data_IF_012020924491
#
_entry.id   IF_012020924491
#
_cell.length_a   1.000
_cell.length_b   1.000
_cell.length_c   1.000
_cell.angle_alpha   90.00
_cell.angle_beta   90.00
_cell.angle_gamma   90.00
#
_symmetry.space_group_name_H-M   'P 1'
#
loop_
_entity.id
_entity.type
_entity.pdbx_description
1 polymer ?
#
# COMPACT_ATOMS: atom_id res chain seq x y z
N UNK A 1 -18.56 -0.46 18.28
CA UNK A 1 -18.21 0.49 19.19
C UNK A 1 -16.52 1.07 18.69
N UNK A 2 -16.25 1.84 18.35
CA UNK A 2 -15.03 2.38 17.21
C UNK A 2 -13.95 2.71 18.29
N UNK A 3 -13.01 1.97 18.39
CA UNK A 3 -12.13 2.15 19.26
C UNK A 3 -11.12 3.90 18.88
N UNK A 4 -10.66 3.82 19.57
CA UNK A 4 -9.72 5.91 19.21
C UNK A 4 -8.82 4.96 17.88
N UNK A 5 -9.34 5.60 16.66
CA UNK A 5 -8.13 5.89 15.28
C UNK A 5 -6.89 5.53 15.97
N UNK A 6 -5.87 4.57 15.86
CA UNK A 6 -4.31 5.26 15.86
C UNK A 6 -3.45 5.72 14.58
N UNK A 7 -4.50 5.85 13.68
CA UNK A 7 -3.27 6.49 12.61
C UNK A 7 -4.30 7.41 11.95
N UNK A 8 -3.69 8.36 11.61
CA UNK A 8 -4.58 9.49 10.65
C UNK A 8 -4.91 8.50 8.76
N UNK A 9 -5.60 7.48 9.09
CA UNK A 9 -5.68 7.24 7.86
C UNK A 9 -7.09 6.19 7.08
N UNK A 10 -7.59 6.19 6.32
CA UNK A 10 -8.67 5.59 5.69
C UNK A 10 -8.95 4.37 6.69
N UNK A 11 -10.43 4.38 7.50
CA UNK A 11 -10.73 3.35 8.71
C UNK A 11 -10.59 2.04 8.39
N UNK A 12 -10.19 1.17 6.84
CA UNK A 12 -10.96 0.26 6.46
C UNK A 12 -9.38 -0.13 6.46
N UNK A 13 -8.06 0.92 6.30
CA UNK A 13 -6.41 0.37 5.93
C UNK A 13 -6.16 0.46 7.61
N UNK A 14 -6.46 1.21 8.45
CA UNK A 14 -5.88 1.06 10.25
C UNK A 14 -5.43 -0.68 10.59
N UNK A 15 -6.69 -1.38 10.64
CA UNK A 15 -6.73 -2.60 11.03
C UNK A 15 -5.49 -3.22 10.42
N UNK A 16 -5.13 -3.09 9.02
CA UNK A 16 -4.52 -3.93 8.33
C UNK A 16 -2.81 -3.88 9.06
N UNK A 17 -2.86 -2.48 8.97
CA UNK A 17 -1.68 -1.75 9.16
C UNK A 17 -0.20 -2.49 10.78
N UNK A 18 0.96 -3.09 10.36
CA UNK A 18 1.61 -4.05 11.30
C UNK A 18 1.52 -2.72 12.55
N UNK A 19 1.84 -3.59 13.47
CA UNK A 19 2.19 -2.55 14.62
C UNK A 19 3.60 -1.84 14.62
N UNK A 20 3.50 -0.28 14.79
CA UNK A 20 4.65 0.62 14.65
C UNK A 20 5.67 -0.03 16.06
N UNK A 21 6.82 -0.35 15.45
CA UNK A 21 7.68 -0.95 16.25
C UNK A 21 8.92 0.34 16.30
N UNK A 22 8.90 0.36 17.54
CA UNK A 22 10.13 1.73 18.12
C UNK A 22 11.86 1.38 17.42
N UNK A 23 12.06 2.50 16.46
CA UNK A 23 13.80 1.92 15.94
C UNK A 23 14.68 1.67 16.67
N UNK A 24 15.62 1.02 16.49
CA UNK A 24 16.92 1.31 17.36
C UNK A 24 17.93 2.25 17.20
N UNK A 25 18.18 3.24 17.75
CA UNK A 25 19.62 4.06 17.70
C UNK A 25 20.93 3.94 17.79
N UNK A 26 21.23 3.24 16.28
CA UNK A 26 22.46 3.31 15.74
C UNK A 26 23.64 4.47 16.57
N UNK A 27 24.58 3.77 17.26
CA UNK A 27 25.32 4.65 18.19
C UNK A 27 26.83 4.12 17.62
N UNK A 28 27.66 4.41 17.64
CA UNK A 28 29.45 4.50 17.81
C UNK A 28 30.16 4.76 19.03
N UNK A 29 30.90 4.34 19.72
CA UNK A 29 32.12 4.48 20.57
C UNK A 29 33.06 3.98 19.88
N UNK A 30 34.50 4.87 20.47
CA UNK A 30 35.57 4.19 20.28
C UNK A 30 36.09 3.40 21.29
N UNK A 31 36.50 2.16 21.32
CA UNK A 31 36.90 1.12 22.18
C UNK A 31 38.41 0.86 22.05
N UNK A 32 38.95 -0.11 22.51
CA UNK A 32 40.66 -0.31 22.69
C UNK A 32 41.25 -1.12 21.84
N UNK A 33 40.11 -1.74 20.71
CA UNK A 33 40.13 -2.27 19.43
C UNK A 33 39.68 -1.77 18.19
N UNK A 34 39.25 -0.40 18.13
CA UNK A 34 38.35 0.51 17.27
C UNK A 34 37.07 0.62 17.43
N UNK A 35 36.45 0.82 16.21
CA UNK A 35 34.82 1.40 16.62
C UNK A 35 34.23 0.35 16.99
N UNK A 36 33.16 0.30 17.58
CA UNK A 36 32.17 -0.26 18.33
C UNK A 36 31.02 -0.08 17.96
N UNK A 37 30.23 -0.48 17.60
CA UNK A 37 28.57 0.05 17.12
C UNK A 37 27.47 -0.96 18.07
N UNK A 38 26.81 0.11 18.66
CA UNK A 38 25.77 -0.69 19.02
C UNK A 38 24.58 0.48 19.00
N UNK A 39 23.37 -0.87 19.04
CA UNK A 39 21.97 -0.80 18.99
C UNK A 39 21.50 -0.16 20.25
N UNK A 40 20.47 0.96 20.29
CA UNK A 40 19.85 1.13 21.74
C UNK A 40 18.33 1.45 21.49
N UNK A 41 17.88 0.51 21.82
CA UNK A 41 16.22 0.16 22.04
C UNK A 41 15.69 1.56 22.95
N UNK A 42 14.50 1.83 22.46
CA UNK A 42 13.85 2.86 23.51
C UNK A 42 13.66 2.80 24.86
N UNK A 43 14.05 1.72 25.44
CA UNK A 43 13.79 1.42 26.87
C UNK A 43 15.48 1.94 27.20
N UNK A 44 16.34 2.17 26.64
CA UNK A 44 17.65 2.31 26.94
C UNK A 44 18.87 1.24 26.88
N UNK A 45 18.28 -0.52 26.76
CA UNK A 45 19.18 -1.17 26.74
C UNK A 45 20.00 -1.08 25.61
N UNK A 46 21.08 -1.73 25.82
CA UNK A 46 22.28 -1.31 24.65
C UNK A 46 22.64 -3.00 24.25
N UNK A 47 22.36 -3.00 22.86
CA UNK A 47 23.13 -4.18 22.00
C UNK A 47 24.03 -4.07 21.30
N UNK A 48 25.78 -4.64 21.30
CA UNK A 48 26.56 -4.41 20.71
C UNK A 48 26.40 -5.78 18.77
N UNK A 49 26.72 -4.73 18.10
CA UNK A 49 25.95 -4.77 16.92
C UNK A 49 27.10 -4.84 16.21
N UNK A 50 28.23 -4.97 15.52
CA UNK A 50 29.63 -4.62 14.78
C UNK A 50 30.30 -4.09 15.55
N UNK A 51 31.61 -4.10 14.61
CA UNK A 51 32.94 -3.20 14.96
C UNK A 51 32.88 -2.80 13.82
N UNK A 52 31.72 -2.38 12.39
CA UNK A 52 31.87 -1.43 11.49
C UNK A 52 30.41 -1.27 11.35
N UNK A 53 29.54 -0.23 10.32
CA UNK A 53 28.89 0.63 10.09
C UNK A 53 27.92 -0.53 9.27
N UNK A 54 28.36 -0.92 8.24
CA UNK A 54 27.91 -2.06 7.55
C UNK A 54 27.61 -3.81 8.18
N UNK A 55 28.35 -3.58 9.26
CA UNK A 55 27.81 -5.12 10.17
C UNK A 55 26.82 -4.99 10.96
N UNK A 56 26.70 -3.77 11.58
CA UNK A 56 25.71 -3.33 12.68
C UNK A 56 24.59 -2.79 11.74
N UNK A 57 24.66 -2.45 10.93
CA UNK A 57 23.35 -2.63 9.40
C UNK A 57 22.62 -3.77 9.53
N UNK A 58 23.67 -4.64 9.12
CA UNK A 58 23.31 -6.20 8.80
C UNK A 58 22.62 -6.82 9.92
N UNK A 59 23.41 -6.62 11.07
CA UNK A 59 23.00 -7.44 12.59
C UNK A 59 21.80 -6.54 13.17
N UNK A 60 21.33 -5.51 12.28
CA UNK A 60 19.88 -4.66 12.76
C UNK A 60 18.87 -5.99 12.14
N UNK A 61 19.23 -6.73 11.57
CA UNK A 61 18.23 -7.41 10.54
C UNK A 61 16.82 -6.96 10.15
N UNK A 62 15.79 -6.92 10.75
CA UNK A 62 14.46 -6.25 10.27
C UNK A 62 13.97 -5.33 11.05
N UNK A 63 14.76 -4.71 12.25
CA UNK A 63 14.21 -3.75 12.60
C UNK A 63 14.94 -2.37 12.60
N UNK A 64 13.81 -1.81 11.70
CA UNK A 64 14.67 -0.04 11.55
C UNK A 64 15.61 0.77 12.66
N UNK A 65 16.35 0.87 11.83
CA UNK A 65 17.68 1.79 12.87
C UNK A 65 17.36 3.34 12.08
N UNK A 66 17.81 3.81 13.45
CA UNK A 66 17.97 5.54 13.05
C UNK A 66 19.57 5.93 13.33
N UNK A 67 19.84 6.46 13.08
CA UNK A 67 21.59 7.38 13.06
C UNK A 67 21.39 7.87 14.50
N UNK A 68 22.44 8.11 15.49
CA UNK A 68 22.76 8.88 16.34
C UNK A 68 23.52 10.18 15.75
N UNK A 69 23.97 11.18 16.99
CA UNK A 69 24.66 12.58 16.03
C UNK A 69 25.89 12.03 16.02
N UNK A 70 26.70 11.10 16.58
CA UNK A 70 28.15 10.79 16.99
C UNK A 70 28.19 9.94 15.73
N UNK A 71 27.19 9.05 15.33
CA UNK A 71 27.19 8.21 13.75
C UNK A 71 27.33 9.20 12.34
N UNK A 72 26.05 10.36 12.46
CA UNK A 72 25.90 11.30 11.31
C UNK A 72 27.44 11.75 11.37
N UNK A 73 27.76 12.63 12.77
CA UNK A 73 29.24 13.29 12.52
C UNK A 73 30.23 12.33 11.71
N UNK A 74 30.34 11.14 11.85
CA UNK A 74 32.11 10.28 11.16
C UNK A 74 31.35 9.65 9.94
N UNK A 75 30.23 9.50 9.87
CA UNK A 75 29.80 9.25 8.30
C UNK A 75 28.64 9.56 7.97
N UNK A 76 27.61 10.73 7.98
CA UNK A 76 26.99 11.60 7.37
C UNK A 76 27.45 12.73 6.80
N UNK A 77 26.53 12.68 5.71
CA UNK A 77 25.69 14.34 5.18
C UNK A 77 24.56 14.28 4.74
N UNK A 78 24.06 15.52 5.38
CA UNK A 78 22.19 15.32 5.49
C UNK A 78 21.71 15.68 4.39
N UNK A 79 20.88 13.86 4.06
CA UNK A 79 19.81 13.80 3.13
C UNK A 79 19.02 15.44 2.32
N UNK A 80 18.88 15.96 1.49
CA UNK A 80 18.41 17.17 0.82
C UNK A 80 17.13 17.17 1.68
N UNK A 81 15.92 17.10 2.12
CA UNK A 81 14.27 16.73 3.15
C UNK A 81 14.28 16.58 4.11
N UNK A 82 15.55 16.26 4.87
CA UNK A 82 15.24 15.83 6.36
C UNK A 82 14.32 15.06 7.05
N UNK A 83 13.36 13.92 5.93
CA UNK A 83 12.77 13.17 6.37
C UNK A 83 13.17 11.79 6.43
N UNK A 84 14.62 11.43 5.98
CA UNK A 84 15.61 10.09 6.06
C UNK A 84 16.42 10.67 6.15
N UNK A 85 17.59 9.84 7.29
CA UNK A 85 18.81 9.72 6.83
C UNK A 85 19.61 9.22 6.20
N UNK A 86 20.43 9.37 5.24
CA UNK A 86 21.39 9.19 4.03
C UNK A 86 22.38 8.79 4.68
N UNK A 87 23.25 7.40 4.61
CA UNK A 87 24.54 7.52 5.54
C UNK A 87 25.85 6.81 3.62
N UNK A 88 26.76 7.07 3.10
CA UNK A 88 27.09 6.73 2.41
C UNK A 88 29.16 6.10 2.98
N UNK A 89 28.47 4.54 2.81
CA UNK A 89 29.70 3.61 3.84
C UNK A 89 30.45 2.92 2.40
N UNK A 90 31.76 2.79 2.78
CA UNK A 90 32.10 1.81 2.16
C UNK A 90 32.16 0.35 2.52
N UNK A 91 31.64 -0.41 1.19
CA UNK A 91 31.36 -1.67 1.79
C UNK A 91 32.75 -2.72 1.77
N UNK A 92 32.61 -3.90 2.59
CA UNK A 92 33.83 -4.50 2.48
C UNK A 92 34.09 -5.41 1.66
N UNK A 93 33.44 -4.79 0.21
CA UNK A 93 33.82 -5.71 -1.54
C UNK A 93 34.30 -4.85 -2.07
N UNK A 94 34.69 -3.48 -1.74
CA UNK A 94 34.96 -2.06 -2.58
C UNK A 94 34.35 -1.39 -2.79
N UNK A 95 32.96 -1.33 -2.67
CA UNK A 95 32.03 -0.59 -3.53
C UNK A 95 31.61 0.34 -1.91
N UNK A 96 30.86 1.69 -2.55
CA UNK A 96 30.28 2.35 -1.94
C UNK A 96 28.10 1.79 -1.88
N UNK A 97 27.80 1.86 -0.46
CA UNK A 97 26.38 1.67 -0.22
C UNK A 97 25.78 2.86 0.23
N UNK A 98 24.22 2.88 0.17
CA UNK A 98 23.53 3.77 0.84
C UNK A 98 22.68 3.21 1.49
N UNK A 99 23.21 3.62 2.78
CA UNK A 99 22.15 3.08 3.27
C UNK A 99 21.09 4.39 4.02
N UNK A 100 20.27 3.90 4.28
CA UNK A 100 18.66 4.48 4.10
C UNK A 100 17.74 4.56 5.52
N UNK A 101 17.62 4.95 6.72
CA UNK A 101 16.49 5.30 7.50
C UNK A 101 15.22 5.12 6.83
N UNK A 102 14.33 4.32 6.65
CA UNK A 102 12.70 4.20 6.82
C UNK A 102 12.43 3.34 7.94
N UNK A 103 11.89 4.72 9.03
CA UNK A 103 11.19 3.86 9.95
C UNK A 103 9.50 3.65 9.75
N UNK A 104 8.97 2.56 10.49
CA UNK A 104 7.58 2.56 10.42
C UNK A 104 6.75 3.47 10.37
N UNK A 105 7.33 4.58 11.76
CA UNK A 105 6.42 5.63 11.93
C UNK A 105 6.96 6.73 10.37
N UNK A 106 7.74 6.75 9.48
CA UNK A 106 7.79 7.20 8.62
C UNK A 106 6.81 6.41 7.77
N UNK A 107 6.70 5.39 7.27
CA UNK A 107 5.91 4.53 6.86
C UNK A 107 4.56 4.71 6.78
N UNK A 108 3.77 5.16 8.38
CA UNK A 108 2.61 5.56 8.49
C UNK A 108 2.48 7.21 8.38
N UNK A 109 3.48 7.80 8.50
CA UNK A 109 3.39 9.08 8.17
C UNK A 109 3.27 9.66 6.82
N UNK A 110 3.56 8.94 5.54
CA UNK A 110 3.53 8.84 4.27
C UNK A 110 1.86 8.19 3.99
N UNK A 111 1.54 7.42 4.86
CA UNK A 111 0.18 7.12 4.54
C UNK A 111 -1.13 8.15 4.67
N UNK A 112 -0.05 8.87 6.15
CA UNK A 112 -1.07 10.23 6.42
C UNK A 112 -1.30 11.23 5.69
N UNK A 113 -0.03 11.25 5.68
CA UNK A 113 -0.05 12.88 4.49
C UNK A 113 -0.58 12.22 2.87
N UNK A 114 -0.74 11.47 2.45
CA UNK A 114 -1.58 10.80 1.19
C UNK A 114 -2.78 10.99 1.63
N UNK A 115 -3.41 10.44 2.49
CA UNK A 115 -5.27 11.00 3.33
C UNK A 115 -5.52 12.09 3.18
N UNK A 116 -4.14 12.68 4.05
CA UNK A 116 -4.94 14.58 3.96
C UNK A 116 -4.29 14.83 2.55
N UNK A 117 -3.54 14.95 1.87
CA UNK A 117 -3.59 15.02 0.59
C UNK A 117 -4.85 15.02 -0.14
N UNK A 118 -5.50 13.74 -0.08
CA UNK A 118 -6.70 13.24 -0.74
C UNK A 118 -8.01 14.37 -0.38
N UNK A 119 -7.87 14.72 1.41
CA UNK A 119 -8.63 15.19 1.66
C UNK A 119 -8.60 17.01 1.11
N UNK A 120 -7.89 16.94 1.30
CA UNK A 120 -7.67 18.53 0.47
C UNK A 120 -8.36 18.48 -0.98
N UNK A 121 -7.86 17.54 -1.51
CA UNK A 121 -8.15 17.42 -3.11
C UNK A 121 -9.96 17.01 -3.26
N UNK A 122 -10.09 16.20 -2.43
CA UNK A 122 -11.74 15.80 -2.36
C UNK A 122 -12.58 17.61 -1.81
N UNK A 123 -12.01 18.40 -0.86
CA UNK A 123 -12.42 19.61 -0.94
C UNK A 123 -12.60 21.09 -1.60
N UNK A 124 -11.14 20.21 -2.86
CA UNK A 124 -10.98 21.84 -3.87
C UNK A 124 -11.92 20.99 -4.83
N UNK A 125 -12.29 19.43 -5.26
CA UNK A 125 -12.91 19.23 -6.11
C UNK A 125 -14.38 19.37 -5.85
N UNK A 126 -15.23 19.46 -4.96
CA UNK A 126 -16.13 19.61 -3.82
C UNK A 126 -16.50 20.98 -4.38
N UNK A 127 -15.62 21.94 -4.44
CA UNK A 127 -15.63 23.48 -4.35
C UNK A 127 -16.30 23.51 -6.13
N UNK A 128 -15.89 23.23 -6.89
CA UNK A 128 -15.89 23.00 -7.90
C UNK A 128 -15.37 22.09 -8.94
N UNK A 129 -17.10 21.21 -9.02
CA UNK A 129 -16.81 19.70 -9.58
C UNK A 129 -16.88 19.67 -11.07
N UNK A 130 -16.77 20.87 -11.35
CA UNK A 130 -17.11 21.21 -12.90
C UNK A 130 -15.21 21.49 -13.64
N UNK A 131 -14.52 21.57 -12.51
CA UNK A 131 -12.99 21.82 -12.53
C UNK A 131 -12.57 19.94 -13.63
N UNK A 132 -11.81 19.90 -14.51
CA UNK A 132 -11.39 18.87 -14.68
C UNK A 132 -9.53 18.80 -14.73
N UNK A 133 -9.12 19.25 -13.74
CA UNK A 133 -7.72 19.10 -13.24
C UNK A 133 -7.85 18.94 -11.93
N UNK A 134 -8.62 19.60 -10.78
CA UNK A 134 -9.22 18.83 -9.64
C UNK A 134 -10.10 17.60 -9.37
N UNK A 135 -10.55 17.31 -10.81
CA UNK A 135 -11.23 15.82 -10.72
C UNK A 135 -10.17 15.15 -11.25
N UNK A 136 -9.91 15.51 -11.90
CA UNK A 136 -7.80 14.20 -12.60
C UNK A 136 -7.85 14.04 -11.15
N UNK A 137 -7.19 14.98 -10.49
CA UNK A 137 -6.49 14.78 -9.37
C UNK A 137 -7.08 14.19 -8.30
N UNK A 138 -8.26 14.15 -8.08
CA UNK A 138 -9.16 13.84 -6.99
C UNK A 138 -9.32 12.12 -6.88
N UNK A 139 -9.74 12.08 -8.43
CA UNK A 139 -9.67 10.37 -9.21
C UNK A 139 -8.31 9.80 -8.58
N UNK A 140 -7.32 10.59 -9.12
CA UNK A 140 -5.87 9.53 -9.22
C UNK A 140 -5.42 9.09 -7.75
N UNK A 141 -5.44 10.11 -6.62
CA UNK A 141 -5.66 10.05 -5.36
C UNK A 141 -6.53 8.96 -4.67
N UNK A 142 -7.98 9.02 -4.63
CA UNK A 142 -8.89 8.08 -4.42
C UNK A 142 -8.70 7.26 -3.83
N UNK A 143 -8.91 6.71 -2.11
CA UNK A 143 -8.14 5.54 -1.51
C UNK A 143 -9.22 4.59 -1.90
N UNK A 144 -10.17 4.25 -2.67
CA UNK A 144 -10.90 3.35 -3.45
C UNK A 144 -9.65 2.53 -4.28
N UNK A 145 -9.31 3.31 -4.86
CA UNK A 145 -7.75 2.96 -5.56
C UNK A 145 -6.28 2.67 -5.20
N UNK A 146 -6.43 2.79 -4.17
CA UNK A 146 -4.72 2.37 -3.14
C UNK A 146 -4.90 0.88 -3.12
N UNK A 147 -3.47 0.47 -3.70
CA UNK A 147 -3.30 -0.63 -3.80
C UNK A 147 -1.94 -1.37 -2.48
N UNK A 148 -1.74 -2.23 -2.36
CA UNK A 148 -0.42 -2.63 -1.43
C UNK A 148 0.50 -3.22 -2.65
N UNK A 149 1.48 -2.61 -2.74
CA UNK A 149 2.68 -2.93 -3.85
C UNK A 149 2.92 -4.32 -3.84
N UNK A 150 2.79 -5.45 -4.85
CA UNK A 150 2.80 -6.81 -5.11
C UNK A 150 4.11 -7.20 -4.57
N UNK A 151 5.06 -6.47 -4.21
CA UNK A 151 6.39 -7.47 -4.35
C UNK A 151 6.85 -8.62 -3.95
N UNK A 152 5.72 -8.94 -3.19
CA UNK A 152 6.00 -10.67 -2.51
C UNK A 152 4.90 -10.51 -1.76
N UNK A 153 4.72 -11.99 -1.84
CA UNK A 153 3.61 -12.90 -0.84
C UNK A 153 3.84 -13.29 0.01
N UNK A 154 3.24 -13.12 1.47
CA UNK A 154 3.40 -14.12 2.26
C UNK A 154 3.55 -15.60 2.23
N UNK A 155 4.79 -15.72 3.12
CA UNK A 155 4.93 -17.74 2.67
C UNK A 155 5.33 -17.80 1.12
N UNK A 156 5.59 -16.59 0.53
CA UNK A 156 6.81 -17.00 -0.61
C UNK A 156 8.22 -16.54 0.18
N UNK A 157 9.54 -17.36 -0.26
CA UNK A 157 11.13 -17.25 0.66
C UNK A 157 11.38 -15.87 0.36
N UNK A 158 11.13 -14.88 -0.27
CA UNK A 158 11.47 -13.67 0.05
C UNK A 158 10.74 -12.78 0.48
N UNK A 159 9.99 -12.96 1.38
CA UNK A 159 8.68 -12.27 1.95
C UNK A 159 9.46 -11.70 3.05
N UNK A 160 9.00 -10.03 3.35
CA UNK A 160 9.51 -9.09 4.35
C UNK A 160 8.11 -8.35 4.99
N UNK A 161 7.98 -8.35 6.32
CA UNK A 161 7.45 -7.08 7.00
C UNK A 161 7.08 -5.84 6.56
N UNK A 162 8.67 -5.53 5.95
CA UNK A 162 8.27 -4.23 5.12
C UNK A 162 7.61 -4.16 3.99
N UNK A 163 7.43 -5.39 3.36
CA UNK A 163 6.20 -5.10 2.38
C UNK A 163 5.17 -4.64 2.82
N UNK A 164 4.66 -5.16 3.98
CA UNK A 164 3.35 -4.56 4.18
C UNK A 164 3.42 -3.03 3.97
N UNK A 165 3.66 -2.66 4.49
CA UNK A 165 4.37 -0.68 4.68
C UNK A 165 3.61 -0.31 2.98
N UNK A 166 4.02 -0.92 1.89
CA UNK A 166 4.25 -0.33 0.56
C UNK A 166 2.92 -0.63 0.21
N UNK A 167 2.13 0.80 -0.24
CA UNK A 167 0.74 1.05 -0.75
C UNK A 167 1.16 2.27 -2.16
N UNK A 168 0.47 2.17 -2.78
CA UNK A 168 0.23 2.89 -3.58
C UNK A 168 -0.81 3.70 -3.55
N UNK A 169 -0.72 5.21 -3.72
CA UNK A 169 -1.82 5.62 -3.07
C UNK A 169 -1.96 7.21 -4.11
N UNK A 170 -1.18 6.85 -5.17
CA UNK A 170 -1.29 8.25 -6.54
C UNK A 170 -1.28 7.00 -7.94
N UNK A 171 -1.40 7.97 -8.70
CA UNK A 171 -1.43 7.56 -10.16
C UNK A 171 -2.44 6.47 -10.66
N UNK A 172 -3.54 6.02 -10.39
CA UNK A 172 -4.05 5.34 -10.61
C UNK A 172 -4.81 6.11 -12.14
N UNK A 173 -4.72 7.29 -12.26
CA UNK A 173 -5.25 7.83 -13.56
C UNK A 173 -4.38 7.24 -14.61
N UNK A 174 -2.89 6.52 -14.18
CA UNK A 174 -2.53 5.79 -15.13
C UNK A 174 -2.89 4.02 -15.79
N UNK A 175 -3.76 3.93 -14.93
CA UNK A 175 -4.49 2.47 -14.86
C UNK A 175 -5.57 2.31 -15.56
N UNK A 176 -6.64 3.49 -15.88
CA UNK A 176 -7.26 3.46 -16.60
C UNK A 176 -7.53 3.51 -17.86
N UNK A 177 -8.46 2.50 -18.39
CA UNK A 177 -8.35 1.89 -20.09
C UNK A 177 -8.96 3.57 -20.46
N UNK A 178 -8.38 3.70 -21.32
CA UNK A 178 -8.76 5.34 -22.21
C UNK A 178 -8.90 4.86 -24.01
N UNK A 179 -10.24 4.76 -24.35
CA UNK A 179 -9.98 4.31 -25.83
C UNK A 179 -11.31 5.44 -26.33
N UNK A 180 -11.02 6.00 -27.71
CA UNK A 180 -12.03 6.34 -28.76
C UNK A 180 -13.04 4.78 -28.69
N UNK A 181 -14.41 5.45 -28.89
CA UNK A 181 -15.25 4.46 -29.11
C UNK A 181 -16.41 5.63 -30.22
N UNK A 182 -16.93 4.40 -30.83
CA UNK A 182 -18.04 4.88 -32.04
C UNK A 182 -19.56 4.80 -31.04
N UNK A 183 -20.20 5.70 -31.07
CA UNK A 183 -21.46 5.83 -30.65
C UNK A 183 -22.58 5.36 -31.52
N UNK A 184 -23.70 5.00 -31.07
CA UNK A 184 -24.68 4.62 -31.81
C UNK A 184 -25.27 5.06 -33.16
N UNK A 185 -24.92 6.53 -32.69
CA UNK A 185 -25.37 7.68 -33.91
C UNK A 185 -24.30 8.09 -35.22
N UNK A 186 -23.22 7.16 -34.56
CA UNK A 186 -22.30 7.94 -35.64
C UNK A 186 -20.97 8.86 -35.16
N UNK A 187 -21.34 9.35 -33.67
CA UNK A 187 -20.40 10.08 -32.78
C UNK A 187 -19.27 9.68 -32.34
N UNK A 188 -18.23 10.06 -32.57
CA UNK A 188 -16.97 9.31 -31.70
C UNK A 188 -16.74 9.71 -30.71
N UNK A 189 -16.65 8.85 -29.42
CA UNK A 189 -16.67 9.42 -28.05
C UNK A 189 -15.36 9.11 -27.46
N UNK A 190 -14.63 9.76 -26.15
CA UNK A 190 -13.62 8.84 -25.23
C UNK A 190 -14.46 7.86 -24.09
N UNK A 191 -14.16 6.93 -24.15
CA UNK A 191 -14.57 5.95 -22.62
C UNK A 191 -13.51 5.52 -21.64
N UNK A 192 -13.82 5.51 -20.69
CA UNK A 192 -12.76 5.39 -19.18
C UNK A 192 -13.43 4.27 -18.78
N UNK A 193 -12.51 3.24 -18.58
CA UNK A 193 -12.75 2.09 -17.63
C UNK A 193 -12.45 2.15 -16.77
N UNK A 194 -12.61 1.69 -15.24
CA UNK A 194 -11.37 1.48 -14.38
C UNK A 194 -11.96 0.60 -13.30
N UNK A 195 -11.54 -0.10 -12.31
CA UNK A 195 -12.29 -0.79 -11.26
C UNK A 195 -11.65 -0.11 -9.88
N UNK A 196 -12.33 -0.43 -8.85
CA UNK A 196 -11.69 -0.68 -7.42
C UNK A 196 -11.17 -1.66 -6.58
N UNK A 197 -10.02 -1.48 -5.50
CA UNK A 197 -9.60 -2.26 -4.62
C UNK A 197 -10.65 -3.40 -4.56
N UNK A 198 -10.10 -4.42 -4.65
CA UNK A 198 -10.82 -5.62 -3.71
C UNK A 198 -10.44 -6.31 -2.62
N UNK A 199 -10.81 -6.46 -1.10
CA UNK A 199 -10.66 -7.01 -0.18
C UNK A 199 -10.31 -8.35 -0.23
N UNK A 200 -11.29 -8.93 -0.91
CA UNK A 200 -10.44 -10.42 -1.23
C UNK A 200 -10.38 -11.15 -2.01
N UNK A 201 -9.38 -11.77 -2.57
CA UNK A 201 -8.46 -12.69 -3.74
C UNK A 201 -8.41 -13.96 -3.31
N UNK A 202 -9.03 -14.84 -4.66
CA UNK A 202 -8.85 -16.65 -4.19
C UNK A 202 -7.48 -17.21 -4.47
N UNK A 203 -6.87 -17.78 -3.58
CA UNK A 203 -5.50 -18.30 -3.68
C UNK A 203 -5.94 -20.07 -3.72
N UNK A 204 -4.64 -20.04 -4.91
CA UNK A 204 -4.40 -21.90 -5.17
C UNK A 204 -3.26 -22.30 -3.93
N UNK A 205 -3.29 -23.24 -3.65
CA UNK A 205 -1.95 -23.92 -3.04
C UNK A 205 -1.44 -24.78 -3.34
N UNK A 206 -0.50 -24.34 -3.79
CA UNK A 206 0.46 -25.34 -5.03
C UNK A 206 1.63 -26.69 -4.29
N UNK A 207 0.01 -27.67 -4.26
CA UNK A 207 0.88 -29.28 -3.09
C UNK A 207 -0.52 -29.81 -2.82
N UNK A 208 -1.42 -28.70 -1.93
CA UNK A 208 -2.57 -29.55 -1.35
C UNK A 208 -3.87 -29.73 -2.31
N UNK A 209 -3.63 -28.76 -3.45
CA UNK A 209 -4.77 -28.46 -3.99
C UNK A 209 -5.46 -28.05 -4.34
N UNK A 210 -6.26 -27.19 -2.65
CA UNK A 210 -6.96 -26.16 -2.03
C UNK A 210 -7.16 -25.13 -2.05
N UNK A 211 -7.99 -24.68 -2.73
CA UNK A 211 -8.19 -23.03 -3.16
C UNK A 211 -8.75 -22.20 -1.69
N UNK A 212 -8.33 -21.51 -1.15
CA UNK A 212 -9.33 -20.75 -0.56
C UNK A 212 -9.03 -19.09 -0.49
N UNK A 213 -9.52 -18.29 0.34
CA UNK A 213 -9.99 -16.96 -0.03
C UNK A 213 -9.06 -16.30 0.89
N UNK A 214 -8.16 -15.28 0.72
CA UNK A 214 -7.76 -13.98 0.92
C UNK A 214 -8.29 -12.90 1.13
N UNK A 215 -8.46 -12.62 2.97
CA UNK A 215 -9.32 -11.81 3.09
C UNK A 215 -8.23 -10.59 3.14
N UNK A 216 -8.69 -9.23 3.15
CA UNK A 216 -7.87 -8.07 3.20
C UNK A 216 -6.37 -7.74 2.52
N UNK A 217 -6.48 -8.60 0.74
CA UNK A 217 -5.63 -8.01 0.16
C UNK A 217 -5.15 -6.57 -0.57
N UNK A 218 -5.97 -6.23 -0.70
CA UNK A 218 -6.23 -5.37 -1.74
C UNK A 218 -5.15 -4.78 -2.62
N UNK A 219 -4.84 -5.69 -3.73
CA UNK A 219 -4.13 -6.05 -4.92
C UNK A 219 -3.46 -5.25 -6.11
N UNK A 220 -4.82 -5.30 -6.38
CA UNK A 220 -5.29 -4.91 -7.69
C UNK A 220 -6.70 -3.94 -7.82
N UNK A 221 -6.61 -3.58 -8.98
CA UNK A 221 -8.04 -2.81 -9.11
C UNK A 221 -8.56 -4.23 -9.67
N UNK A 222 -10.03 -4.72 -9.63
CA UNK A 222 -11.24 -5.49 -10.70
C UNK A 222 -11.99 -4.53 -11.24
N UNK A 223 -12.46 -4.83 -12.81
CA UNK A 223 -13.52 -3.89 -13.43
C UNK A 223 -14.81 -3.60 -12.77
N UNK A 224 -14.86 -2.75 -12.30
CA UNK A 224 -16.15 -1.97 -12.32
C UNK A 224 -16.62 -1.50 -13.11
N UNK A 225 -18.03 -1.91 -13.29
CA UNK A 225 -18.81 -1.29 -14.64
C UNK A 225 -19.97 -0.73 -14.23
N UNK A 226 -19.92 -0.15 -13.03
CA UNK A 226 -20.59 1.43 -12.77
C UNK A 226 -19.49 2.11 -12.70
N UNK A 227 -18.30 2.22 -13.03
CA UNK A 227 -17.22 3.47 -12.96
C UNK A 227 -16.93 3.43 -14.82
N UNK A 228 -17.75 2.74 -15.67
CA UNK A 228 -17.58 2.79 -16.84
C UNK A 228 -17.81 4.50 -17.57
N UNK A 229 -17.42 5.26 -18.08
CA UNK A 229 -17.76 6.57 -18.35
C UNK A 229 -17.83 6.59 -19.84
N UNK A 230 -18.49 7.16 -20.87
CA UNK A 230 -18.07 7.43 -22.35
C UNK A 230 -18.74 9.74 -22.04
N UNK A 231 -17.68 10.38 -22.81
CA UNK A 231 -18.32 11.49 -23.54
C UNK A 231 -17.42 12.07 -24.51
N UNK A 232 -17.65 13.18 -24.90
CA UNK A 232 -16.87 13.55 -26.75
C UNK A 232 -15.84 13.88 -26.38
N UNK A 233 -15.42 14.80 -25.34
CA UNK A 233 -14.18 14.51 -24.92
C UNK A 233 -13.27 13.58 -23.58
N UNK A 234 -11.98 13.66 -23.70
CA UNK A 234 -11.04 13.22 -22.33
C UNK A 234 -11.88 14.04 -20.83
N UNK A 235 -11.59 15.21 -20.70
CA UNK A 235 -12.03 16.16 -19.70
C UNK A 235 -13.28 16.24 -19.25
N UNK A 236 -14.43 16.09 -20.42
CA UNK A 236 -16.06 15.50 -19.92
C UNK A 236 -15.43 14.13 -18.94
N UNK A 237 -15.15 13.21 -19.74
CA UNK A 237 -14.93 11.62 -19.82
C UNK A 237 -14.52 11.90 -17.98
N UNK A 238 -13.41 12.50 -17.84
CA UNK A 238 -12.51 12.13 -16.28
C UNK A 238 -13.94 13.18 -15.29
N UNK A 239 -14.10 14.17 -15.50
CA UNK A 239 -15.51 15.24 -15.06
C UNK A 239 -16.72 13.85 -15.07
N UNK A 240 -17.14 13.21 -15.85
CA UNK A 240 -18.36 12.20 -15.04
C UNK A 240 -17.59 10.65 -14.52
N UNK A 241 -16.23 10.41 -14.54
CA UNK A 241 -15.83 9.33 -14.19
C UNK A 241 -15.33 10.13 -12.11
N UNK A 242 -15.04 11.05 -11.99
CA UNK A 242 -15.43 11.81 -10.67
C UNK A 242 -16.38 11.69 -10.22
N UNK A 243 -17.44 11.64 -11.11
CA UNK A 243 -19.11 11.70 -10.21
C UNK A 243 -19.43 10.26 -9.81
N UNK A 244 -19.03 9.17 -11.08
CA UNK A 244 -19.24 8.11 -10.73
C UNK A 244 -18.77 7.31 -9.51
N UNK A 245 -17.62 7.41 -9.34
CA UNK A 245 -16.71 7.25 -8.46
C UNK A 245 -17.55 7.91 -6.77
N UNK A 246 -17.56 9.34 -7.05
CA UNK A 246 -17.94 9.74 -5.80
C UNK A 246 -19.75 9.17 -5.00
N UNK A 247 -20.40 8.80 -6.54
CA UNK A 247 -21.78 7.85 -6.58
C UNK A 247 -21.40 6.43 -5.68
N UNK A 248 -20.22 5.52 -5.87
CA UNK A 248 -20.34 4.43 -5.71
C UNK A 248 -19.37 4.19 -4.36
N UNK A 249 -18.27 4.86 -4.26
CA UNK A 249 -17.43 4.98 -2.83
C UNK A 249 -17.90 6.40 -2.41
N UNK A 250 -17.22 6.59 -0.84
CA UNK A 250 -17.21 6.91 0.00
C UNK A 250 -16.12 7.73 -0.01
N UNK A 251 -15.82 8.79 0.65
CA UNK A 251 -14.12 9.33 0.96
C UNK A 251 -13.90 8.09 1.41
N UNK A 252 -13.44 7.51 2.49
CA UNK A 252 -12.42 6.64 2.81
C UNK A 252 -11.95 5.16 1.82
N UNK A 253 -13.12 5.97 0.37
CA UNK A 253 -12.95 4.14 -0.82
C UNK A 253 -13.81 3.44 -0.19
N UNK A 254 -14.46 3.42 0.73
CA UNK A 254 -15.21 1.95 1.09
C UNK A 254 -16.87 2.30 -0.29
N UNK A 255 -17.22 1.35 -0.80
CA UNK A 255 -18.37 0.90 -1.21
C UNK A 255 -19.97 1.93 -0.39
N UNK A 256 -20.50 2.92 -0.87
CA UNK A 256 -21.50 3.01 -0.17
C UNK A 256 -22.56 2.35 0.00
N UNK A 257 -23.07 2.40 0.82
CA UNK A 257 -24.60 1.41 1.10
C UNK A 257 -25.58 2.08 0.06
N UNK A 258 -25.88 2.78 -0.36
CA UNK A 258 -26.73 3.54 -1.60
C UNK A 258 -26.04 3.42 -3.21
N UNK A 259 -24.47 2.87 -3.36
CA UNK A 259 -24.22 2.63 -4.16
C UNK A 259 -24.87 1.66 -5.76
N UNK A 260 -25.31 2.64 -6.86
CA UNK A 260 -26.07 2.42 -8.12
C UNK A 260 -25.59 0.80 -8.05
N UNK A 261 -26.53 -0.49 -8.57
CA UNK A 261 -26.43 -1.56 -8.82
C UNK A 261 -25.46 -1.29 -10.07
N UNK A 262 -24.67 -2.65 -10.11
CA UNK A 262 -23.57 -2.69 -11.69
C UNK A 262 -24.56 -2.28 -12.52
N UNK A 263 -25.15 -1.28 -13.71
CA UNK A 263 -25.90 -1.40 -14.80
C UNK A 263 -25.75 -2.47 -15.78
N UNK A 264 -26.21 -3.29 -15.62
CA UNK A 264 -26.23 -4.74 -16.65
C UNK A 264 -25.31 -5.83 -15.37
N UNK A 265 -25.61 -6.54 -14.45
CA UNK A 265 -25.93 -6.96 -13.70
C UNK A 265 -26.89 -7.96 -14.76
N UNK A 266 -26.05 -8.83 -15.82
CA UNK A 266 -26.99 -10.19 -16.22
C UNK A 266 -28.68 -9.64 -16.48
N UNK A 267 -28.99 -9.74 -17.58
CA UNK A 267 -30.35 -9.46 -17.71
C UNK A 267 -31.51 -10.24 -16.85
N UNK A 268 -32.51 -10.03 -16.19
CA UNK A 268 -33.29 -11.51 -15.65
C UNK A 268 -33.66 -12.79 -16.42
N UNK A 269 -33.24 -13.14 -17.71
CA UNK A 269 -33.18 -14.23 -18.17
C UNK A 269 -31.96 -14.70 -18.21
N UNK A 270 -30.56 -14.52 -18.02
CA UNK A 270 -29.40 -14.78 -17.57
C UNK A 270 -29.23 -14.97 -16.47
N UNK A 271 -29.73 -14.03 -15.54
CA UNK A 271 -30.04 -14.37 -14.01
C UNK A 271 -30.72 -15.67 -13.53
N UNK A 272 -31.57 -15.91 -14.36
CA UNK A 272 -32.64 -16.76 -14.38
C UNK A 272 -31.85 -18.62 -15.17
N UNK A 273 -31.26 -18.31 -15.67
CA UNK A 273 -30.08 -19.46 -16.62
C UNK A 273 -29.36 -19.40 -15.93
N UNK A 274 -28.80 -18.86 -14.59
CA UNK A 274 -27.38 -19.10 -13.90
C UNK A 274 -28.14 -20.00 -12.58
N UNK A 275 -29.63 -19.66 -12.05
CA UNK A 275 -30.09 -20.69 -10.93
C UNK A 275 -30.03 -19.62 -9.82
N UNK A 276 -30.26 -20.01 -8.38
CA UNK A 276 -30.01 -19.43 -7.50
C UNK A 276 -28.45 -20.03 -7.39
N UNK A 277 -27.41 -18.82 -7.12
CA UNK A 277 -26.35 -19.16 -7.05
C UNK A 277 -26.41 -19.90 -5.68
N UNK A 278 -25.61 -21.42 -5.78
CA UNK A 278 -25.32 -21.92 -4.74
C UNK A 278 -23.74 -21.33 -4.56
N UNK A 279 -23.87 -20.06 -2.98
CA UNK A 279 -22.68 -19.59 -2.86
C UNK A 279 -21.42 -20.60 -3.06
N UNK A 280 -20.58 -21.06 -4.10
CA UNK A 280 -19.72 -21.55 -3.77
C UNK A 280 -18.35 -21.49 -2.47
N UNK A 281 -18.64 -20.44 -2.03
CA UNK A 281 -18.01 -19.74 -0.94
C UNK A 281 -18.65 -19.85 0.40
N UNK A 282 -19.48 -20.21 0.71
CA UNK A 282 -20.29 -20.10 1.92
C UNK A 282 -18.84 -21.64 2.44
N UNK A 283 -18.85 -22.22 1.72
CA UNK A 283 -17.69 -23.25 2.57
C UNK A 283 -16.01 -23.59 2.36
N UNK A 284 -15.77 -21.88 1.58
CA UNK A 284 -14.14 -22.04 1.55
C UNK A 284 -13.82 -21.71 3.09
N UNK A 285 -12.53 -21.86 3.40
CA UNK A 285 -11.76 -21.33 4.53
C UNK A 285 -11.33 -20.30 3.94
N UNK A 286 -11.32 -19.04 4.72
CA UNK A 286 -11.19 -17.55 4.88
C UNK A 286 -9.95 -17.62 5.89
N UNK A 287 -9.22 -16.98 5.13
CA UNK A 287 -7.93 -16.88 6.10
C UNK A 287 -7.49 -15.33 5.99
N UNK A 288 -7.17 -14.18 7.06
CA UNK A 288 -7.13 -12.83 6.82
C UNK A 288 -5.56 -12.55 6.38
N UNK A 289 -5.31 -12.13 5.25
CA UNK A 289 -3.91 -11.54 5.32
C UNK A 289 -2.93 -10.79 5.98
N UNK A 290 -2.93 -10.89 7.45
CA UNK A 290 -2.12 -10.83 8.33
C UNK A 290 -2.30 -12.32 8.69
N UNK A 291 -3.15 -12.94 8.75
CA UNK A 291 -2.79 -14.62 9.19
C UNK A 291 -2.11 -15.28 8.71
N UNK A 292 -1.93 -15.13 7.31
CA UNK A 292 -0.55 -15.83 6.86
C UNK A 292 0.91 -15.75 7.02
N UNK A 293 1.20 -14.97 8.26
CA UNK A 293 2.39 -14.82 8.89
C UNK A 293 3.64 -14.50 8.59
N UNK A 294 4.17 -14.11 9.48
CA UNK A 294 5.79 -13.91 9.27
C UNK A 294 6.41 -15.11 8.87
N UNK A 295 6.81 -15.26 7.95
CA UNK A 295 7.39 -16.94 8.03
C UNK A 295 8.49 -17.52 9.14
N UNK A 296 8.41 -18.96 9.40
CA UNK A 296 9.38 -19.37 10.30
C UNK A 296 10.20 -18.95 10.28
N UNK A 297 11.30 -17.71 10.45
CA UNK A 297 13.21 -17.97 10.53
C UNK A 297 13.40 -19.46 10.78
N UNK A 298 13.86 -20.77 10.03
CA UNK A 298 14.19 -22.02 10.08
C UNK A 298 15.49 -22.05 10.49
N UNK A 299 15.53 -21.91 12.15
CA UNK A 299 16.57 -22.62 12.72
C UNK A 299 17.14 -23.60 12.74
N UNK A 300 17.81 -23.69 11.16
CA UNK A 300 18.16 -25.49 11.38
C UNK A 300 19.23 -25.42 12.53
N UNK A 301 19.32 -25.73 13.46
CA UNK A 301 20.01 -26.62 14.19
C UNK A 301 20.68 -27.12 13.36
N UNK A 302 21.85 -26.64 13.45
CA UNK A 302 22.97 -27.80 12.67
C UNK A 302 23.52 -29.30 14.14
N UNK A 303 22.93 -30.10 14.11
CA UNK A 303 23.09 -31.37 14.49
C UNK A 303 24.38 -32.04 13.45
#
# INVERSE_FOLDING_TARGET
MSGPARYAVPAWLEPLLPDVVAPLLLDVVDGDGGEVFWGIAADGTRRRLGTSLEDAYDAAGDVDVLFSDAVRERYGEEGPDGCLDLLWVPSHAGFHRLLLTRTDAHRVARLADAWARFRELDTRWRADPSSFLDAFAWIDAHPAFWIRSGVNEPGHPDWRDADFWRWETADHMQRVDIRPIRLDDGTTAIALETGGHVSEMERWERGTGTAYVVEDVYRTHYYDPRLDVSAPTFEEAVRRLALAIDAVFDLDGEERPEAPAPAGALSAEVATMLGPRSDPWADRRRVRFSDLGTGPGTSVSRG
#
